data_IF_913057871873
#
_entry.id   IF_913057871873
#
_cell.length_a   1.000
_cell.length_b   1.000
_cell.length_c   1.000
_cell.angle_alpha   90.00
_cell.angle_beta   90.00
_cell.angle_gamma   90.00
#
_symmetry.space_group_name_H-M   'P 1'
#
loop_
_entity.id
_entity.type
_entity.pdbx_description
1 polymer ?
#
# COMPACT_ATOMS: atom_id res chain seq x y z
N UNK A 1 -19.15 4.02 5.17
CA UNK A 1 -17.82 4.07 4.94
C UNK A 1 -16.80 3.55 5.83
N UNK A 2 -16.81 4.14 7.47
CA UNK A 2 -16.36 3.80 8.28
C UNK A 2 -16.09 2.00 8.89
N UNK A 3 -17.65 1.83 8.69
CA UNK A 3 -18.03 0.06 8.76
C UNK A 3 -17.01 -0.82 8.06
N UNK A 4 -17.43 -0.62 6.91
CA UNK A 4 -16.30 -1.71 5.93
C UNK A 4 -14.46 -1.43 6.23
N UNK A 5 -14.64 -0.46 6.54
CA UNK A 5 -12.73 0.07 6.94
C UNK A 5 -12.51 -0.96 7.94
N UNK A 6 -13.04 -0.67 9.30
CA UNK A 6 -12.98 -1.23 10.51
C UNK A 6 -12.83 -2.56 10.68
N UNK A 7 -14.34 -3.18 9.73
CA UNK A 7 -14.38 -4.63 9.54
C UNK A 7 -12.67 -5.35 8.55
N UNK A 8 -12.49 -4.44 7.39
CA UNK A 8 -11.21 -4.99 7.24
C UNK A 8 -9.92 -4.72 7.99
N UNK A 9 -10.07 -3.74 8.49
CA UNK A 9 -9.01 -3.60 9.76
C UNK A 9 -8.73 -4.47 10.89
N UNK A 10 -9.76 -5.15 11.04
CA UNK A 10 -10.23 -5.82 12.17
C UNK A 10 -9.75 -7.34 11.86
N UNK A 11 -10.32 -7.70 10.37
CA UNK A 11 -9.82 -9.15 10.03
C UNK A 11 -8.30 -8.95 9.72
N UNK A 12 -7.47 -8.09 9.31
CA UNK A 12 -5.83 -7.79 9.12
C UNK A 12 -5.53 -8.41 10.38
N UNK A 13 -5.72 -7.45 11.66
CA UNK A 13 -5.26 -7.41 13.14
C UNK A 13 -5.74 -8.77 13.45
N UNK A 14 -6.70 -9.21 13.39
CA UNK A 14 -7.43 -10.83 13.88
C UNK A 14 -6.61 -12.16 13.46
N UNK A 15 -6.26 -11.81 12.35
CA UNK A 15 -5.49 -13.04 11.35
C UNK A 15 -4.34 -12.72 11.05
N UNK A 16 -3.52 -11.65 12.05
CA UNK A 16 -1.86 -11.41 11.72
C UNK A 16 -1.72 -10.78 10.28
N UNK A 17 -2.13 -10.02 9.53
CA UNK A 17 -1.72 -10.29 8.32
C UNK A 17 -1.02 -8.64 8.15
N UNK A 18 -1.09 -7.90 9.46
CA UNK A 18 -0.62 -6.44 9.37
C UNK A 18 0.51 -6.01 9.32
N UNK A 19 1.61 -5.99 8.58
CA UNK A 19 2.84 -5.85 7.87
C UNK A 19 3.37 -4.54 9.35
N UNK A 20 4.12 -4.87 9.82
CA UNK A 20 4.81 -4.18 11.31
C UNK A 20 5.95 -3.12 10.78
N UNK A 21 6.34 -3.64 9.57
CA UNK A 21 7.32 -2.81 8.77
C UNK A 21 6.55 -1.30 8.13
N UNK A 22 4.69 -1.57 7.93
CA UNK A 22 4.58 -0.36 7.15
C UNK A 22 3.72 0.71 8.82
N UNK A 23 4.56 1.15 8.51
CA UNK A 23 3.61 2.32 9.22
C UNK A 23 3.20 3.69 8.67
N UNK A 24 3.04 3.52 7.69
CA UNK A 24 1.56 4.87 6.93
C UNK A 24 0.54 4.13 7.23
N UNK A 25 -0.46 4.87 7.66
CA UNK A 25 -2.21 4.55 7.58
C UNK A 25 -2.32 3.19 8.72
N UNK A 26 -1.17 2.95 9.82
CA UNK A 26 -1.27 2.07 10.47
C UNK A 26 -1.78 2.57 11.86
N UNK A 27 -2.29 2.23 12.95
CA UNK A 27 -3.13 2.62 13.95
C UNK A 27 -1.60 2.28 14.94
N UNK A 28 -1.13 3.92 15.68
CA UNK A 28 0.05 3.57 16.07
C UNK A 28 1.20 3.67 15.32
N UNK A 29 1.49 3.71 14.18
CA UNK A 29 2.53 3.99 13.88
C UNK A 29 2.77 5.81 13.55
N UNK A 30 3.51 6.15 13.85
CA UNK A 30 4.36 7.40 14.29
C UNK A 30 5.52 7.30 13.05
N UNK A 31 5.46 8.86 12.19
CA UNK A 31 6.57 9.31 11.33
C UNK A 31 8.18 9.21 12.46
N UNK A 32 7.89 9.30 13.86
CA UNK A 32 9.05 9.75 14.70
C UNK A 32 9.61 8.14 14.52
N UNK A 33 9.22 7.12 14.64
CA UNK A 33 9.55 6.18 14.71
C UNK A 33 10.72 5.38 13.50
N UNK A 34 9.95 5.94 12.13
CA UNK A 34 10.86 5.61 11.02
C UNK A 34 12.19 6.29 11.08
N UNK A 35 11.91 7.91 11.85
CA UNK A 35 13.10 8.76 11.40
C UNK A 35 13.91 8.25 12.78
N UNK A 36 13.41 7.98 13.71
CA UNK A 36 14.56 7.25 14.87
C UNK A 36 14.92 5.78 14.37
N UNK A 37 14.27 5.13 13.14
CA UNK A 37 15.10 3.87 12.84
C UNK A 37 15.82 4.38 11.78
N UNK A 38 16.25 5.21 10.93
CA UNK A 38 17.03 6.40 10.36
C UNK A 38 18.07 6.34 10.86
N UNK A 39 17.90 7.40 11.71
CA UNK A 39 19.24 8.11 12.29
C UNK A 39 19.93 6.87 13.31
N UNK A 40 19.47 5.84 13.92
CA UNK A 40 20.06 4.72 14.65
C UNK A 40 20.76 3.92 12.89
N UNK A 41 20.02 3.51 12.16
CA UNK A 41 20.87 3.13 11.12
C UNK A 41 22.40 3.74 10.88
N UNK A 42 21.84 4.68 10.77
CA UNK A 42 23.07 5.72 9.56
C UNK A 42 24.33 5.91 11.25
N UNK A 43 23.86 6.14 12.15
CA UNK A 43 25.05 6.25 13.54
C UNK A 43 25.13 4.59 13.60
N UNK A 44 24.92 3.82 13.86
CA UNK A 44 25.70 2.27 13.61
C UNK A 44 26.44 1.91 12.50
N UNK A 45 25.75 2.55 11.31
CA UNK A 45 26.89 2.41 9.98
C UNK A 45 27.92 2.85 10.21
N UNK A 46 28.26 3.77 10.46
CA UNK A 46 29.28 5.07 10.81
C UNK A 46 29.48 4.93 12.50
N UNK A 47 29.44 4.36 13.03
CA UNK A 47 30.12 3.97 14.40
C UNK A 47 30.85 2.51 14.51
N UNK A 48 30.26 1.53 13.48
CA UNK A 48 30.97 0.46 13.45
C UNK A 48 32.26 0.28 12.82
N UNK A 49 33.22 -0.66 13.79
CA UNK A 49 34.87 -0.50 13.49
C UNK A 49 34.69 -1.04 12.16
N UNK A 50 34.23 -2.47 11.46
CA UNK A 50 34.39 -2.41 9.48
C UNK A 50 33.71 -1.07 8.99
N UNK A 51 33.64 -0.01 9.42
CA UNK A 51 32.89 1.16 8.52
C UNK A 51 31.44 0.21 7.23
N UNK A 52 31.12 -0.38 7.92
CA UNK A 52 29.46 -0.68 6.95
C UNK A 52 29.32 0.69 5.95
N UNK A 53 29.44 0.41 4.77
CA UNK A 53 28.07 1.58 3.77
C UNK A 53 27.07 1.21 3.78
N UNK A 54 26.33 2.21 4.29
CA UNK A 54 24.98 2.35 4.33
C UNK A 54 24.59 2.72 3.15
N UNK A 55 23.67 1.72 2.43
CA UNK A 55 22.59 2.45 1.01
C UNK A 55 21.62 2.75 1.58
N UNK A 56 20.96 3.60 1.30
CA UNK A 56 19.31 4.05 1.23
C UNK A 56 18.75 3.82 -0.02
N UNK A 57 17.70 3.31 0.04
CA UNK A 57 16.90 3.50 -1.38
C UNK A 57 15.60 4.36 -0.76
N UNK A 58 15.57 5.20 -1.94
CA UNK A 58 13.95 5.95 -1.31
C UNK A 58 12.94 5.56 -2.76
N UNK A 59 11.61 5.36 -2.25
CA UNK A 59 10.60 5.19 -3.67
C UNK A 59 9.73 6.06 -3.43
N UNK A 60 9.42 7.00 -4.11
CA UNK A 60 8.14 7.85 -4.42
C UNK A 60 7.24 7.18 -5.34
N UNK A 61 6.14 6.99 -5.16
CA UNK A 61 4.81 6.76 -6.03
C UNK A 61 3.83 7.81 -6.41
N UNK A 62 4.40 8.34 -8.17
CA UNK A 62 4.08 9.35 -8.65
C UNK A 62 2.41 9.08 -8.68
N UNK A 63 1.32 9.83 -8.48
CA UNK A 63 -0.36 10.10 -8.20
C UNK A 63 -0.30 8.90 -7.34
N UNK A 64 0.26 7.97 -5.94
CA UNK A 64 -0.07 7.10 -5.91
C UNK A 64 -1.36 6.74 -5.73
N UNK A 65 -2.56 7.71 -5.42
CA UNK A 65 -3.41 7.33 -5.33
C UNK A 65 -4.53 7.03 -6.63
N UNK A 66 -4.34 7.72 -7.60
CA UNK A 66 -4.74 7.88 -8.73
C UNK A 66 -4.01 6.60 -9.88
N UNK A 67 -2.98 6.38 -9.79
CA UNK A 67 -2.26 5.21 -10.78
C UNK A 67 -2.52 3.98 -9.73
N UNK A 68 -3.41 3.80 -8.64
CA UNK A 68 -4.00 2.40 -8.12
C UNK A 68 -4.56 1.74 -9.41
N UNK A 69 -3.80 0.63 -9.61
CA UNK A 69 -4.78 -0.78 -10.54
C UNK A 69 -5.87 -1.34 -10.08
N UNK A 70 -7.19 -1.04 -10.37
CA UNK A 70 -8.04 -1.37 -9.41
C UNK A 70 -8.47 -2.91 -9.79
N UNK A 71 -7.77 -3.70 -10.84
CA UNK A 71 -7.46 -5.51 -11.04
C UNK A 71 -6.66 -5.97 -9.83
N UNK A 72 -5.91 -5.49 -9.64
CA UNK A 72 -4.19 -5.42 -8.84
C UNK A 72 -5.42 -4.98 -7.34
N UNK A 73 -5.81 -4.34 -7.34
CA UNK A 73 -6.33 -4.32 -6.16
C UNK A 73 -7.22 -5.24 -5.57
N UNK A 74 -8.24 -5.42 -6.34
CA UNK A 74 -9.22 -6.73 -6.17
C UNK A 74 -8.21 -7.74 -5.82
N UNK A 75 -7.14 -8.01 -6.79
CA UNK A 75 -6.55 -9.25 -6.55
C UNK A 75 -5.84 -9.00 -5.01
N UNK A 76 -5.49 -8.35 -4.58
CA UNK A 76 -4.71 -7.97 -3.08
C UNK A 76 -5.45 -8.43 -1.96
N UNK A 77 -6.74 -7.69 -2.17
CA UNK A 77 -8.01 -8.27 -1.23
C UNK A 77 -8.40 -9.41 -1.53
N UNK A 78 -8.31 -10.24 -2.65
CA UNK A 78 -8.79 -11.82 -2.52
C UNK A 78 -7.72 -12.37 -1.61
N UNK A 79 -5.78 -12.18 -2.03
CA UNK A 79 -4.94 -12.95 -1.31
C UNK A 79 -5.10 -12.83 -0.17
N UNK A 80 -5.55 -11.24 0.91
CA UNK A 80 -5.68 -11.50 2.31
C UNK A 80 -6.58 -11.48 2.90
N UNK A 81 -7.60 -12.47 2.14
CA UNK A 81 -8.69 -13.43 2.34
C UNK A 81 -9.91 -12.10 2.78
N UNK A 82 -10.01 -11.18 2.60
CA UNK A 82 -10.82 -10.25 2.83
C UNK A 82 -12.65 -11.04 2.12
N UNK A 83 -13.17 -11.07 2.94
CA UNK A 83 -14.89 -11.17 3.07
C UNK A 83 -15.35 -10.77 1.40
N UNK A 84 -15.49 -12.03 0.68
CA UNK A 84 -16.58 -11.24 -0.77
C UNK A 84 -16.95 -10.58 -0.76
N UNK A 85 -18.18 -10.31 0.31
CA UNK A 85 -19.27 -9.17 -0.17
C UNK A 85 -18.74 -8.35 0.03
N UNK A 86 -17.38 -7.85 1.12
CA UNK A 86 -16.93 -6.51 1.41
C UNK A 86 -16.22 -6.30 -0.48
N UNK A 87 -15.62 -7.73 -1.31
CA UNK A 87 -14.78 -6.99 -2.05
C UNK A 87 -15.74 -6.73 -3.25
N UNK A 88 -17.36 -7.14 -2.79
CA UNK A 88 -18.04 -6.86 -3.88
C UNK A 88 -18.70 -5.48 -4.00
N UNK A 89 -18.84 -5.25 -2.61
CA UNK A 89 -18.95 -3.67 -2.54
C UNK A 89 -17.79 -2.58 -2.78
N UNK A 90 -16.60 -3.01 -2.78
CA UNK A 90 -15.98 -2.41 -3.13
C UNK A 90 -15.88 -2.30 -4.66
N UNK A 91 -16.23 -3.03 -5.48
CA UNK A 91 -16.01 -3.69 -7.26
C UNK A 91 -17.14 -2.34 -7.35
N UNK A 92 -18.27 -2.36 -6.93
CA UNK A 92 -19.40 -1.61 -6.90
C UNK A 92 -19.18 -0.15 -7.22
N UNK A 93 -17.96 -0.26 -5.86
CA UNK A 93 -18.15 1.48 -5.20
C UNK A 93 -17.05 2.30 -6.70
N UNK A 94 -16.62 1.43 -7.11
CA UNK A 94 -15.49 1.89 -8.81
C UNK A 94 -15.94 1.87 -9.62
N UNK A 95 -17.21 0.81 -10.30
CA UNK A 95 -17.56 0.81 -10.97
C UNK A 95 -18.37 1.25 -11.74
N UNK A 96 -18.16 2.02 -13.25
CA UNK A 96 -18.61 3.21 -13.45
C UNK A 96 -18.24 4.10 -13.49
N UNK A 97 -17.50 4.28 -12.70
CA UNK A 97 -16.67 5.95 -12.77
C UNK A 97 -16.61 6.63 -14.08
N UNK A 98 -17.13 7.82 -14.30
CA UNK A 98 -16.41 8.79 -15.11
C UNK A 98 -16.10 10.02 -15.22
N UNK A 99 -15.04 10.87 -15.45
CA UNK A 99 -14.98 12.27 -15.62
C UNK A 99 -15.81 13.04 -16.61
N UNK A 100 -15.68 14.17 -16.73
CA UNK A 100 -16.44 14.94 -17.74
C UNK A 100 -15.56 16.39 -17.70
N UNK A 101 -14.86 16.32 -18.96
CA UNK A 101 -13.88 17.26 -19.22
C UNK A 101 -14.71 18.32 -20.64
N UNK A 102 -15.10 19.87 -20.41
CA UNK A 102 -15.63 20.81 -20.85
C UNK A 102 -14.97 21.26 -21.29
N UNK A 103 -14.87 21.97 -23.01
CA UNK A 103 -13.75 22.78 -23.57
C UNK A 103 -14.78 23.88 -24.19
N UNK A 104 -15.26 25.14 -23.53
CA UNK A 104 -16.32 25.59 -24.38
C UNK A 104 -17.36 25.04 -23.92
N UNK A 105 -18.15 24.77 -25.00
CA UNK A 105 -19.67 23.91 -25.27
C UNK A 105 -19.25 22.80 -25.26
N UNK A 106 -17.87 22.20 -25.94
CA UNK A 106 -17.61 20.76 -26.11
C UNK A 106 -17.79 20.25 -24.74
N UNK A 107 -18.58 19.30 -24.54
CA UNK A 107 -18.18 18.27 -23.34
C UNK A 107 -18.04 16.46 -23.78
N UNK A 108 -17.27 16.41 -23.02
CA UNK A 108 -16.56 14.50 -23.39
C UNK A 108 -16.21 13.60 -21.87
N UNK A 109 -16.98 12.77 -22.16
CA UNK A 109 -17.31 11.85 -20.91
C UNK A 109 -15.70 11.13 -21.14
N UNK A 110 -15.13 10.97 -19.96
CA UNK A 110 -13.54 9.75 -20.11
C UNK A 110 -14.33 8.87 -19.05
N UNK A 111 -13.93 7.38 -18.94
CA UNK A 111 -14.06 7.17 -18.28
C UNK A 111 -13.17 6.34 -17.11
N UNK A 112 -13.30 6.28 -15.74
CA UNK A 112 -11.83 5.80 -14.93
C UNK A 112 -11.81 4.86 -14.90
N UNK A 113 -10.77 4.01 -15.19
CA UNK A 113 -10.30 2.71 -15.20
C UNK A 113 -9.03 2.71 -14.26
N UNK A 114 -8.36 3.62 -13.59
CA UNK A 114 -7.66 3.36 -12.49
C UNK A 114 -7.44 4.51 -11.31
N UNK A 115 -7.12 4.08 -9.92
CA UNK A 115 -7.16 4.66 -8.86
C UNK A 115 -8.58 4.68 -8.24
N UNK A 116 -7.90 5.18 -7.07
CA UNK A 116 -8.76 5.30 -5.61
C UNK A 116 -9.50 6.39 -5.38
N UNK A 117 -10.72 6.69 -4.95
CA UNK A 117 -11.05 7.86 -4.84
C UNK A 117 -10.39 8.38 -3.34
N UNK A 118 -10.06 9.61 -3.55
CA UNK A 118 -9.07 10.24 -2.76
C UNK A 118 -10.32 11.18 -1.66
N UNK A 119 -9.95 11.38 -0.31
CA UNK A 119 -10.69 11.92 0.45
C UNK A 119 -11.86 11.13 1.22
N UNK A 120 -11.70 9.62 0.90
CA UNK A 120 -12.45 8.57 1.82
C UNK A 120 -11.84 7.82 2.81
N UNK A 121 -11.59 7.51 3.87
CA UNK A 121 -11.01 6.85 5.15
C UNK A 121 -11.34 4.86 4.76
N UNK A 122 -11.65 4.79 3.51
CA UNK A 122 -11.69 3.17 3.30
C UNK A 122 -10.16 3.28 1.95
N UNK A 123 -10.26 4.52 1.62
CA UNK A 123 -9.40 4.65 0.44
C UNK A 123 -7.85 4.15 0.77
N UNK A 124 -7.60 4.77 2.19
CA UNK A 124 -6.49 4.58 2.70
C UNK A 124 -5.76 3.38 3.08
N UNK A 125 -7.09 2.70 3.44
CA UNK A 125 -7.12 1.13 3.90
C UNK A 125 -6.58 0.33 2.75
N UNK A 126 -7.56 1.10 1.52
CA UNK A 126 -6.88 -0.20 0.28
C UNK A 126 -5.90 -0.37 -0.48
N UNK A 127 -5.03 1.70 -0.25
CA UNK A 127 -3.55 1.78 0.16
C UNK A 127 -3.14 1.03 0.39
N UNK A 128 -2.99 0.53 1.68
CA UNK A 128 -2.05 -0.11 2.75
C UNK A 128 -2.42 -1.43 2.47
N UNK A 129 -3.72 -2.33 1.83
CA UNK A 129 -3.49 -3.56 1.42
C UNK A 129 -2.45 -3.89 0.01
N UNK A 130 -2.72 -3.24 -0.61
CA UNK A 130 -2.10 -2.73 -2.21
C UNK A 130 -0.27 -3.03 -1.71
N UNK A 131 0.25 -1.97 -0.93
CA UNK A 131 1.45 -2.04 -0.65
C UNK A 131 2.11 -3.01 0.30
N UNK A 132 0.80 -3.87 1.23
CA UNK A 132 0.98 -5.03 1.62
C UNK A 132 1.72 -5.66 0.52
N UNK A 133 0.91 -5.83 -0.47
CA UNK A 133 1.07 -7.04 -1.75
C UNK A 133 2.81 -6.80 -1.82
N UNK A 134 2.83 -5.71 -2.05
CA UNK A 134 4.17 -4.87 -2.44
C UNK A 134 5.26 -5.80 -1.85
N UNK A 135 5.15 -5.05 -0.47
CA UNK A 135 6.29 -5.62 0.77
C UNK A 135 6.49 -7.61 0.81
N UNK A 136 5.29 -8.19 0.25
CA UNK A 136 5.01 -9.14 0.70
C UNK A 136 6.09 -9.89 -0.69
N UNK A 137 5.97 -9.47 -2.22
CA UNK A 137 6.35 -9.72 -2.75
C UNK A 137 8.29 -9.19 -2.64
N UNK A 138 8.21 -8.01 -2.51
CA UNK A 138 10.43 -7.68 -1.86
C UNK A 138 10.82 -8.53 -1.13
N UNK A 139 9.87 -9.62 -0.26
CA UNK A 139 10.32 -10.04 0.89
C UNK A 139 10.53 -11.53 0.75
N UNK A 140 9.34 -11.95 -0.32
CA UNK A 140 9.83 -13.17 -1.10
C UNK A 140 11.00 -13.39 -1.79
N UNK A 141 11.76 -12.27 -2.91
CA UNK A 141 12.84 -11.64 -3.92
C UNK A 141 13.98 -12.16 -2.86
N UNK A 142 14.31 -11.70 -1.59
CA UNK A 142 15.09 -11.39 -0.76
C UNK A 142 15.54 -12.77 -0.21
N UNK A 143 14.61 -13.69 0.11
CA UNK A 143 14.27 -14.87 0.61
C UNK A 143 15.35 -15.37 -0.43
N UNK A 144 14.96 -15.94 -1.60
CA UNK A 144 15.20 -16.70 -2.67
C UNK A 144 16.52 -16.03 -3.58
N UNK A 145 17.04 -14.81 -3.20
CA UNK A 145 18.57 -14.44 -3.22
C UNK A 145 19.08 -14.92 -1.99
N UNK A 146 19.13 -15.16 -0.85
CA UNK A 146 19.59 -14.93 0.11
C UNK A 146 19.84 -17.19 -0.14
N UNK A 147 18.82 -17.66 -0.19
CA UNK A 147 18.98 -19.18 -1.00
C UNK A 147 20.06 -19.41 -1.74
N UNK A 148 20.42 -18.40 -2.81
CA UNK A 148 21.39 -18.43 -3.91
C UNK A 148 22.63 -18.14 -3.51
N UNK A 149 22.60 -17.31 -2.46
CA UNK A 149 24.00 -16.82 -2.29
C UNK A 149 25.10 -17.73 -1.44
N UNK A 150 24.03 -18.67 -0.92
CA UNK A 150 24.88 -20.09 0.32
C UNK A 150 25.17 -21.59 -0.52
N UNK A 151 25.37 -21.44 -1.66
CA UNK A 151 25.84 -21.96 -2.57
C UNK A 151 26.97 -21.55 -3.49
#
# INVERSE_FOLDING_TARGET
MSIIKDEIENHLKINHLIKENQMGFTKGGRKEDNIFILQYLVEKAFTSKEKKTLVLITVDYSKAYDSIDREKMIEALIEYKIHPHIIDNIIKLYSGDYTKIRFGEQEKRIDITSGIKQGCTLSTTLFKIVTYMIIKELEKEEEDTKLMTLH
#
